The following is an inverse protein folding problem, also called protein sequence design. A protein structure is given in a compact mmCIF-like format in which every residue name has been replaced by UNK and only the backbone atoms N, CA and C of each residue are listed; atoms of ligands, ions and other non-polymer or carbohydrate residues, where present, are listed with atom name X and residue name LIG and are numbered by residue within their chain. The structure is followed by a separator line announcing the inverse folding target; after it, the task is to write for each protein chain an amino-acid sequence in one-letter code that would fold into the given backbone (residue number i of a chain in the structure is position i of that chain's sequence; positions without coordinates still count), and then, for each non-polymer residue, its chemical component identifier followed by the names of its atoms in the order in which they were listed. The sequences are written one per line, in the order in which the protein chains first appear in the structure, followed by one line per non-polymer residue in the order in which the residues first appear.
data_IF_966888431847
#
_entry.id   IF_966888431847
#
_cell.length_a   1.000
_cell.length_b   1.000
_cell.length_c   1.000
_cell.angle_alpha   90.00
_cell.angle_beta   90.00
_cell.angle_gamma   90.00
#
_symmetry.space_group_name_H-M   'P 1'
#
loop_
_entity.id
_entity.type
_entity.pdbx_description
1 polymer ?
#
# COMPACT_ATOMS: atom_id res chain seq x y z
N UNK A 1 11.62 -22.18 -3.58
CA UNK A 1 11.68 -21.64 -2.65
C UNK A 1 11.40 -21.82 -1.55
N UNK A 2 12.25 -21.26 0.12
CA UNK A 2 11.74 -21.29 1.44
C UNK A 2 11.01 -19.94 1.69
N UNK A 3 9.52 -20.08 1.24
CA UNK A 3 9.00 -19.43 1.83
C UNK A 3 8.69 -18.21 3.03
N UNK A 4 9.54 -19.15 4.11
CA UNK A 4 9.47 -18.80 5.77
C UNK A 4 11.31 -17.67 5.96
N UNK A 5 12.01 -17.74 4.76
CA UNK A 5 13.14 -17.17 5.11
C UNK A 5 13.63 -16.62 3.68
N UNK A 6 13.24 -15.22 3.79
CA UNK A 6 13.80 -14.41 2.55
C UNK A 6 14.96 -14.16 3.06
N UNK A 7 16.24 -14.00 2.09
CA UNK A 7 17.25 -13.33 2.25
C UNK A 7 17.73 -11.91 1.88
N UNK A 8 17.09 -11.64 0.70
CA UNK A 8 17.10 -10.13 0.41
C UNK A 8 15.91 -9.68 0.06
N UNK A 9 15.10 -8.97 0.68
CA UNK A 9 13.64 -8.79 -0.02
C UNK A 9 12.47 -8.40 0.86
N UNK A 10 11.77 -8.08 0.76
CA UNK A 10 10.84 -6.97 1.58
C UNK A 10 9.74 -8.12 2.37
N UNK A 11 9.43 -7.41 3.32
CA UNK A 11 7.94 -8.27 3.70
C UNK A 11 7.08 -7.20 4.36
N UNK A 12 5.95 -7.26 3.70
CA UNK A 12 4.69 -6.51 4.56
C UNK A 12 3.59 -7.05 4.94
N UNK A 13 4.25 -6.57 6.31
CA UNK A 13 2.92 -7.51 7.34
C UNK A 13 1.99 -6.48 8.03
N UNK A 14 1.45 -7.25 8.95
CA UNK A 14 0.18 -6.88 9.81
C UNK A 14 -0.77 -6.11 8.35
N UNK A 15 -0.84 -6.44 7.44
CA UNK A 15 -2.33 -6.88 6.63
C UNK A 15 -3.64 -7.24 7.03
N UNK A 16 -4.51 -6.46 7.23
CA UNK A 16 -5.97 -6.98 7.51
C UNK A 16 -5.67 -8.16 6.81
N UNK A 17 -6.46 -9.19 7.66
CA UNK A 17 -7.28 -10.66 7.02
C UNK A 17 -7.96 -10.05 5.43
N UNK A 18 -7.48 -10.40 4.50
CA UNK A 18 -8.36 -10.39 3.04
C UNK A 18 -8.08 -9.12 2.29
N UNK A 19 -6.92 -7.83 2.76
CA UNK A 19 -6.71 -7.66 2.33
C UNK A 19 -4.97 -7.56 1.24
N UNK A 20 -4.54 -8.45 1.41
CA UNK A 20 -3.81 -8.83 0.67
C UNK A 20 -3.63 -8.94 -1.08
N UNK A 21 -4.44 -9.15 -1.50
CA UNK A 21 -5.00 -9.05 -3.00
C UNK A 21 -4.90 -7.37 -3.63
N UNK A 22 -5.91 -6.59 -2.99
CA UNK A 22 -5.82 -5.33 -3.25
C UNK A 22 -4.32 -4.84 -2.66
N UNK A 23 -3.52 -4.71 -1.97
CA UNK A 23 -2.19 -4.59 -2.15
C UNK A 23 -1.33 -4.97 -2.83
N UNK A 24 -1.59 -6.17 -3.84
CA UNK A 24 -0.75 -6.93 -4.62
C UNK A 24 -1.30 -5.66 -6.28
N UNK A 25 -2.58 -5.53 -6.23
CA UNK A 25 -2.75 -4.76 -7.01
C UNK A 25 -2.45 -3.46 -7.07
N UNK A 26 -2.79 -2.38 -6.05
CA UNK A 26 -2.50 -0.84 -6.21
C UNK A 26 -0.72 -1.19 -5.75
N UNK A 27 0.21 -2.07 -5.58
CA UNK A 27 1.62 -1.69 -6.06
C UNK A 27 2.08 -2.39 -6.89
N UNK A 28 1.27 -3.00 -7.77
CA UNK A 28 1.89 -3.24 -9.31
C UNK A 28 2.99 -4.63 -8.95
N UNK A 29 2.69 -5.44 -7.77
CA UNK A 29 3.40 -6.11 -7.73
C UNK A 29 3.51 -7.93 -9.07
N UNK A 30 2.41 -7.63 -9.69
CA UNK A 30 2.28 -8.45 -10.66
C UNK A 30 3.37 -8.66 -11.94
N UNK A 31 3.61 -7.01 -11.95
CA UNK A 31 4.66 -6.95 -13.09
C UNK A 31 6.26 -7.01 -12.43
N UNK A 32 6.15 -7.48 -11.47
CA UNK A 32 7.78 -7.72 -10.87
C UNK A 32 8.16 -9.50 -11.49
N UNK A 33 9.64 -9.22 -11.63
CA UNK A 33 10.32 -10.33 -12.02
C UNK A 33 11.28 -11.01 -10.91
N UNK A 34 10.17 -11.03 -10.11
CA UNK A 34 10.89 -12.09 -8.96
C UNK A 34 9.77 -12.85 -8.30
N UNK A 35 10.27 -13.61 -7.17
CA UNK A 35 9.20 -14.21 -6.55
C UNK A 35 8.49 -13.46 -5.26
N UNK A 36 6.97 -13.89 -5.51
CA UNK A 36 6.18 -12.82 -4.87
C UNK A 36 5.25 -14.23 -4.48
N UNK A 37 5.39 -14.31 -2.85
CA UNK A 37 4.50 -15.00 -1.81
C UNK A 37 3.44 -14.51 -1.47
N UNK A 38 2.39 -14.55 -1.10
CA UNK A 38 0.58 -14.35 0.15
C UNK A 38 0.72 -15.16 0.66
N UNK A 39 0.63 -14.88 1.69
CA UNK A 39 0.16 -15.75 3.21
C UNK A 39 -0.95 -14.71 3.54
N UNK A 40 -2.27 -15.99 3.30
CA UNK A 40 -3.48 -14.94 3.84
C UNK A 40 -4.17 -15.87 5.26
N UNK A 41 -4.28 -15.18 5.76
CA UNK A 41 -5.23 -15.70 7.17
C UNK A 41 -4.14 -15.94 7.97
N UNK A 42 -3.19 -15.60 8.27
CA UNK A 42 -1.83 -16.48 8.82
C UNK A 42 -2.46 -15.94 10.50
N UNK A 43 -1.80 -16.82 11.48
CA UNK A 43 -2.31 -16.27 12.94
C UNK A 43 -1.16 -14.84 13.63
N UNK A 44 -1.97 -14.19 14.24
CA UNK A 44 -1.08 -12.78 14.69
C UNK A 44 -1.57 -13.30 16.11
N UNK A 45 -0.95 -12.89 16.95
CA UNK A 45 -1.23 -12.45 18.55
C UNK A 45 -1.71 -11.31 18.96
N UNK A 46 -1.64 -10.60 17.79
CA UNK A 46 -1.79 -8.71 17.68
C UNK A 46 -3.63 -8.60 17.02
N UNK A 47 -3.65 -9.52 15.78
CA UNK A 47 -4.63 -8.91 15.03
C UNK A 47 -5.46 -10.26 15.48
N UNK A 48 -5.59 -11.16 15.55
CA UNK A 48 -5.91 -12.50 15.52
C UNK A 48 -5.52 -13.51 14.60
N UNK A 49 -5.83 -12.22 13.22
CA UNK A 49 -5.85 -13.14 11.91
C UNK A 49 -5.30 -11.97 10.60
N UNK A 50 -4.24 -12.38 9.65
CA UNK A 50 -3.58 -11.07 9.23
C UNK A 50 -2.88 -11.67 8.01
N UNK A 51 -2.66 -11.19 7.05
CA UNK A 51 -1.82 -11.36 5.39
C UNK A 51 -0.65 -10.76 5.36
N UNK A 52 0.14 -12.02 5.19
CA UNK A 52 1.33 -11.18 4.61
C UNK A 52 2.03 -10.99 3.00
N UNK A 53 2.62 -10.49 2.69
CA UNK A 53 3.21 -10.39 1.46
C UNK A 53 4.77 -10.72 1.76
N UNK A 54 5.30 -11.58 0.99
CA UNK A 54 6.75 -11.32 0.99
C UNK A 54 7.68 -11.03 -0.52
N UNK A 55 8.54 -10.48 -0.79
CA UNK A 55 8.56 -10.46 -2.53
C UNK A 55 10.19 -10.56 -2.22
N UNK A 56 10.81 -10.99 -3.03
CA UNK A 56 12.42 -12.04 -3.03
C UNK A 56 13.27 -10.90 -4.04
N UNK A 57 12.71 -9.87 -3.17
CA UNK A 57 13.94 -8.75 -3.79
C UNK A 57 13.83 -7.36 -3.42
N UNK A 58 14.67 -6.60 -2.84
CA UNK A 58 14.75 -5.28 -2.60
C UNK A 58 14.17 -4.50 -3.66
N UNK A 59 13.25 -3.67 -3.47
CA UNK A 59 12.61 -2.89 -4.72
C UNK A 59 11.83 -1.79 -4.04
N UNK A 60 11.63 -0.87 -4.50
CA UNK A 60 10.74 0.42 -4.30
C UNK A 60 9.67 0.14 -3.96
N UNK A 61 8.34 0.48 -3.49
CA UNK A 61 7.33 0.53 -2.88
C UNK A 61 6.88 1.43 -2.60
N UNK A 62 5.15 2.25 -2.59
CA UNK A 62 5.30 3.15 -2.98
C UNK A 62 4.43 3.11 -1.10
N UNK A 63 4.77 3.31 -0.16
CA UNK A 63 5.02 3.65 1.26
C UNK A 63 3.43 4.81 1.77
N UNK A 64 3.57 5.55 0.04
CA UNK A 64 2.26 6.20 0.78
C UNK A 64 0.82 5.39 0.27
N UNK A 65 0.93 4.69 -0.68
CA UNK A 65 -0.08 4.15 -1.28
C UNK A 65 -0.51 2.97 0.18
N UNK A 66 0.37 2.38 0.57
CA UNK A 66 0.52 1.49 1.66
C UNK A 66 -0.36 2.40 2.93
N UNK A 67 0.41 3.33 3.23
CA UNK A 67 -0.39 3.83 4.51
C UNK A 67 -1.65 4.64 4.15
N UNK A 68 -1.94 4.71 3.21
CA UNK A 68 -3.29 5.23 2.54
C UNK A 68 -4.11 3.85 2.83
N UNK A 69 -4.42 3.05 2.25
CA UNK A 69 -4.97 1.27 2.92
C UNK A 69 -4.59 1.54 4.26
N UNK A 70 -3.86 0.78 4.81
CA UNK A 70 -3.62 0.99 6.46
C UNK A 70 -2.28 1.41 6.79
N UNK A 71 -2.63 2.68 8.06
CA UNK A 71 -1.04 2.91 8.77
C UNK A 71 -0.82 2.06 9.66
N UNK A 72 -1.64 0.64 9.63
CA UNK A 72 -1.21 -0.31 10.54
C UNK A 72 -0.05 -1.10 10.06
N UNK A 73 0.15 -1.41 8.92
CA UNK A 73 1.06 -2.08 8.19
C UNK A 73 2.58 -1.70 8.31
N UNK A 74 3.42 -3.07 8.40
CA UNK A 74 4.76 -2.83 8.50
C UNK A 74 5.47 -3.16 7.62
N UNK A 75 6.48 -2.55 6.59
CA UNK A 75 7.07 -2.88 5.87
C UNK A 75 8.55 -3.31 6.40
N UNK A 76 9.41 -4.33 6.12
CA UNK A 76 10.33 -4.94 6.85
C UNK A 76 11.30 -5.04 5.58
N UNK A 77 12.31 -4.61 5.96
CA UNK A 77 13.39 -4.85 4.48
C UNK A 77 14.84 -5.71 5.43
N UNK A 78 14.82 -6.97 4.65
CA UNK A 78 15.50 -7.80 5.23
C UNK A 78 17.25 -7.83 3.91
N UNK A 79 17.77 -7.99 4.70
CA UNK A 79 19.25 -8.38 3.40
C UNK A 79 19.78 -9.30 4.45
N UNK A 80 20.50 -10.34 3.50
CA UNK A 80 21.78 -11.10 4.67
C UNK A 80 21.02 -12.11 5.50
N UNK A 81 19.40 -12.51 4.97
CA UNK A 81 18.72 -13.20 5.86
C UNK A 81 18.41 -12.17 7.19
N UNK A 82 18.92 -10.75 7.85
CA UNK A 82 18.52 -10.29 8.74
C UNK A 82 17.68 -9.55 8.36
N UNK A 83 16.51 -8.71 9.41
CA UNK A 83 15.89 -7.78 9.42
C UNK A 83 16.93 -6.49 9.92
N UNK A 84 16.91 -5.59 8.50
CA UNK A 84 17.44 -4.17 8.52
C UNK A 84 17.59 -2.88 8.71
N UNK A 85 15.94 -2.90 8.56
CA UNK A 85 14.85 -1.66 8.47
C UNK A 85 13.67 -2.48 8.84
N UNK A 86 12.49 -1.50 9.24
CA UNK A 86 11.50 -1.72 9.88
C UNK A 86 10.31 -0.42 9.56
N UNK A 87 10.57 -0.44 8.53
CA UNK A 87 9.35 0.89 8.42
C UNK A 87 7.37 0.78 9.20
N UNK A 88 7.61 1.72 9.71
CA UNK A 88 6.04 1.81 9.86
C UNK A 88 5.56 3.44 9.03
N UNK A 89 4.45 3.31 8.91
CA UNK A 89 3.48 3.61 8.27
C UNK A 89 2.86 5.03 8.86
N UNK A 90 1.93 6.38 7.73
CA UNK A 90 1.45 7.22 8.46
C UNK A 90 0.48 7.10 7.45
N UNK A 91 -0.61 7.64 7.54
CA UNK A 91 -1.38 8.69 6.69
C UNK A 91 -1.07 9.25 6.01
N UNK A 92 -0.94 9.47 4.72
CA UNK A 92 -0.24 10.36 4.13
C UNK A 92 -1.34 11.80 3.51
N UNK A 93 -0.52 13.20 3.54
CA UNK A 93 -0.62 13.98 3.45
C UNK A 93 -1.56 14.31 1.80
N UNK A 94 -0.82 13.42 1.30
CA UNK A 94 -1.19 14.21 -0.12
C UNK A 94 -1.06 12.71 -1.02
N UNK A 95 -1.41 12.63 -2.18
CA UNK A 95 -2.00 11.28 -2.94
C UNK A 95 -1.71 11.94 -4.60
N UNK A 96 -0.82 11.43 -5.06
CA UNK A 96 -0.70 11.36 -6.58
C UNK A 96 -1.14 10.13 -7.42
N UNK A 97 -1.83 10.37 -8.08
CA UNK A 97 -2.49 9.27 -9.05
C UNK A 97 -3.02 8.08 -8.95
N UNK A 98 -3.26 7.95 -6.76
CA UNK A 98 -3.19 7.08 -6.22
C UNK A 98 -5.14 6.74 -6.48
N UNK A 99 -5.82 7.83 -6.07
CA UNK A 99 -7.46 8.04 -6.50
C UNK A 99 -7.90 8.57 -7.53
N UNK A 100 -8.63 8.48 -8.18
CA UNK A 100 -9.53 9.30 -9.51
C UNK A 100 -10.74 10.71 -8.78
N UNK A 101 -10.66 11.18 -9.34
CA UNK A 101 -11.80 12.05 -9.14
C UNK A 101 -12.92 11.59 -9.84
N UNK A 102 -13.98 11.45 -9.67
CA UNK A 102 -15.27 11.07 -9.86
C UNK A 102 -16.18 11.97 -10.29
N UNK A 103 -15.95 13.11 -10.06
CA UNK A 103 -16.67 14.42 -10.88
C UNK A 103 -16.84 14.62 -12.37
N UNK A 104 -17.82 14.12 -13.00
CA UNK A 104 -17.52 14.19 -14.45
C UNK A 104 -17.67 15.77 -14.63
N UNK A 105 -17.64 16.86 -14.03
CA UNK A 105 -17.36 18.71 -14.50
C UNK A 105 -15.93 18.47 -14.53
N UNK A 106 -15.33 17.40 -13.33
CA UNK A 106 -13.99 17.93 -13.29
C UNK A 106 -12.64 17.69 -14.98
N UNK A 107 -12.48 18.97 -15.24
CA UNK A 107 -11.11 19.13 -16.19
C UNK A 107 -10.04 17.66 -16.97
N UNK A 108 -9.76 17.73 -14.76
CA UNK A 108 -8.60 16.85 -14.76
C UNK A 108 -9.11 14.84 -15.18
N UNK A 109 -10.55 14.86 -14.32
CA UNK A 109 -10.51 13.35 -14.95
C UNK A 109 -11.05 12.98 -16.41
N UNK A 110 -11.04 14.03 -17.42
CA UNK A 110 -11.40 13.41 -18.71
C UNK A 110 -10.24 14.11 -19.49
N UNK A 111 -9.22 14.59 -19.00
CA UNK A 111 -8.19 15.14 -19.78
C UNK A 111 -6.64 13.91 -19.17
N UNK A 112 -6.17 12.97 -20.50
CA UNK A 112 -5.21 12.39 -20.33
C UNK A 112 -3.98 13.17 -19.82
N UNK A 113 -3.21 12.54 -18.92
CA UNK A 113 -1.67 13.24 -18.66
C UNK A 113 -1.75 14.32 -17.41
N UNK A 114 -3.10 14.36 -17.10
CA UNK A 114 -3.42 15.04 -15.71
C UNK A 114 -3.12 14.69 -14.74
N UNK A 115 -2.50 14.99 -13.34
CA UNK A 115 -2.20 14.42 -12.10
C UNK A 115 -3.67 14.63 -11.41
N UNK A 116 -3.72 13.43 -11.16
CA UNK A 116 -5.32 13.05 -9.83
C UNK A 116 -4.62 13.57 -8.77
N UNK A 117 -4.75 14.56 -7.75
CA UNK A 117 -4.24 14.65 -6.68
C UNK A 117 -5.01 14.88 -5.23
N UNK A 118 -4.92 14.14 -4.34
CA UNK A 118 -5.94 14.32 -3.38
C UNK A 118 -5.47 14.63 -2.18
N UNK A 119 -5.59 15.19 -1.16
CA UNK A 119 -5.45 15.97 -0.07
C UNK A 119 -5.89 15.10 1.51
N UNK A 120 -5.50 14.48 2.57
CA UNK A 120 -5.87 14.95 3.86
C UNK A 120 -7.14 15.52 3.85
N UNK A 121 -8.26 15.23 4.20
CA UNK A 121 -8.63 16.59 4.82
C UNK A 121 -9.25 16.02 6.52
N UNK A 122 -9.42 14.90 6.47
CA UNK A 122 -9.63 14.66 7.94
C UNK A 122 -9.01 13.38 8.60
N UNK A 123 -7.81 13.61 9.53
CA UNK A 123 -6.78 12.06 9.49
C UNK A 123 -7.69 11.07 10.25
N UNK A 124 -8.58 11.93 11.41
CA UNK A 124 -9.61 10.62 12.30
C UNK A 124 -10.23 9.78 11.50
N UNK A 125 -11.31 10.61 10.48
CA UNK A 125 -12.00 9.80 9.61
C UNK A 125 -11.05 9.08 8.11
N UNK A 126 -9.95 9.49 8.24
CA UNK A 126 -9.30 8.77 6.92
C UNK A 126 -9.88 9.50 5.68
N UNK A 127 -10.26 10.91 5.33
CA UNK A 127 -10.91 11.34 4.59
C UNK A 127 -9.94 12.07 3.60
N UNK A 128 -10.04 11.77 2.28
CA UNK A 128 -9.13 12.39 1.16
C UNK A 128 -10.10 13.01 0.20
N UNK A 129 -9.96 13.97 -0.05
CA UNK A 129 -10.53 15.17 -0.84
C UNK A 129 -9.33 15.39 -2.46
N UNK A 130 -10.31 15.78 -3.54
CA UNK A 130 -9.95 15.99 -4.78
C UNK A 130 -9.02 17.63 -4.48
N UNK A 131 -7.61 17.89 -4.64
CA UNK A 131 -7.23 19.18 -4.92
C UNK A 131 -7.77 20.11 -5.70
N UNK A 132 -8.67 19.69 -6.88
CA UNK A 132 -9.14 20.66 -7.90
C UNK A 132 -10.03 20.89 -7.49
N UNK A 133 -11.26 20.05 -7.06
CA UNK A 133 -12.80 19.85 -6.84
C UNK A 133 -13.53 20.15 -5.24
N UNK A 134 -12.74 19.58 -4.57
CA UNK A 134 -12.38 19.22 -3.06
C UNK A 134 -13.86 17.97 -2.80
N UNK A 135 -14.21 17.27 -3.95
CA UNK A 135 -15.06 16.29 -3.52
C UNK A 135 -14.60 15.13 -2.84
N UNK A 136 -14.91 14.06 -1.98
CA UNK A 136 -14.53 13.10 -1.39
C UNK A 136 -14.07 12.11 -2.01
N UNK A 137 -13.17 11.54 -1.50
CA UNK A 137 -12.91 10.46 -2.37
C UNK A 137 -13.76 9.04 -1.59
N UNK A 138 -14.13 8.28 -2.76
CA UNK A 138 -14.68 7.07 -2.25
C UNK A 138 -13.30 5.90 -1.85
N UNK A 139 -13.61 5.23 -0.86
CA UNK A 139 -12.88 4.02 0.01
C UNK A 139 -13.86 2.92 -0.69
#
# INVERSE_FOLDING_TARGET
MNIDSIKNGLVIDHIRSGGAMRIYDLLGLGSLDCTVAIIKNAQSGKMGRKDIIKIDTVTDIDLDVLGYVDPGITVNVIRGGELVEKKNLTLPERLENVLRCKNPRRITSVEPGLKQVFFLSDRERKTYRCLYCEAKAER
#
